data_IF_507211011009
#
_entry.id   IF_507211011009
#
_cell.length_a   1.000
_cell.length_b   1.000
_cell.length_c   1.000
_cell.angle_alpha   90.00
_cell.angle_beta   90.00
_cell.angle_gamma   90.00
#
_symmetry.space_group_name_H-M   'P 1'
#
loop_
_entity.id
_entity.type
_entity.pdbx_description
1 polymer ?
#
# COMPACT_ATOMS: atom_id res chain seq x y z
N UNK A 1 -4.55 13.83 -3.17
CA UNK A 1 -5.57 13.77 -3.61
C UNK A 1 -6.22 12.87 -4.37
N UNK A 2 -6.71 11.88 -3.11
CA UNK A 2 -7.42 11.04 -3.39
C UNK A 2 -8.29 10.63 -4.00
N UNK A 3 -9.23 11.90 -3.55
CA UNK A 3 -11.04 11.61 -4.28
C UNK A 3 -10.72 12.13 -5.91
N UNK A 4 -9.49 12.75 -6.27
CA UNK A 4 -9.34 13.09 -7.84
C UNK A 4 -9.84 11.69 -8.25
N UNK A 5 -8.85 11.07 -8.08
CA UNK A 5 -8.75 9.27 -8.75
C UNK A 5 -10.01 8.45 -8.70
N UNK A 6 -10.64 8.48 -8.01
CA UNK A 6 -12.26 8.27 -7.30
C UNK A 6 -12.72 9.09 -8.97
N UNK A 7 -12.78 10.71 -8.41
CA UNK A 7 -13.81 11.14 -9.34
C UNK A 7 -13.28 10.88 -10.82
N UNK A 8 -12.38 10.49 -11.19
CA UNK A 8 -11.52 9.97 -12.24
C UNK A 8 -11.74 8.83 -13.25
N UNK A 9 -12.28 7.62 -12.04
CA UNK A 9 -12.47 6.57 -12.10
C UNK A 9 -14.11 6.25 -12.75
N UNK A 10 -14.83 7.21 -11.83
CA UNK A 10 -16.55 7.38 -11.75
C UNK A 10 -16.78 8.33 -13.61
N UNK A 11 -16.01 9.32 -13.73
CA UNK A 11 -16.24 9.40 -15.06
C UNK A 11 -15.67 8.93 -16.30
N UNK A 12 -14.51 8.32 -16.43
CA UNK A 12 -14.22 7.21 -17.22
C UNK A 12 -15.09 6.07 -17.17
N UNK A 13 -15.74 5.80 -16.16
CA UNK A 13 -16.91 4.81 -15.54
C UNK A 13 -18.04 4.89 -16.19
N UNK A 14 -18.13 5.88 -16.60
CA UNK A 14 -19.61 6.51 -17.33
C UNK A 14 -20.44 5.41 -18.17
N UNK A 15 -19.61 4.34 -18.81
CA UNK A 15 -20.57 3.68 -19.54
C UNK A 15 -20.16 2.11 -19.40
N UNK A 16 -19.63 2.09 -18.07
CA UNK A 16 -19.11 0.74 -16.72
C UNK A 16 -20.77 0.46 -16.46
N UNK A 17 -20.77 -1.13 -15.96
CA UNK A 17 -21.85 -1.30 -14.97
C UNK A 17 -21.95 -0.56 -13.81
N UNK A 18 -22.82 -0.12 -13.27
CA UNK A 18 -22.87 0.29 -11.95
C UNK A 18 -22.08 -0.41 -10.72
N UNK A 19 -21.98 -1.86 -10.69
CA UNK A 19 -21.37 -3.06 -10.01
C UNK A 19 -19.80 -2.87 -10.25
N UNK A 20 -19.69 -2.63 -11.83
CA UNK A 20 -18.09 -2.64 -11.91
C UNK A 20 -17.59 -0.94 -11.53
N UNK A 21 -18.06 0.07 -11.54
CA UNK A 21 -17.54 1.43 -11.15
C UNK A 21 -17.66 1.48 -9.27
N UNK A 22 -18.54 0.46 -8.75
CA UNK A 22 -18.34 0.25 -6.71
C UNK A 22 -17.40 -0.33 -6.59
N UNK A 23 -16.69 -1.48 -7.42
CA UNK A 23 -15.72 -2.24 -6.94
C UNK A 23 -14.38 -1.83 -7.55
N UNK A 24 -14.25 -1.45 -8.47
CA UNK A 24 -13.20 -0.34 -8.87
C UNK A 24 -12.80 0.78 -7.98
N UNK A 25 -13.78 1.14 -7.17
CA UNK A 25 -13.89 2.49 -6.52
C UNK A 25 -13.78 1.91 -5.33
N UNK A 26 -14.09 0.66 -4.62
CA UNK A 26 -13.20 0.13 -3.34
C UNK A 26 -12.21 -0.90 -4.26
N UNK A 27 -11.76 -0.99 -4.80
CA UNK A 27 -10.54 -1.42 -4.87
C UNK A 27 -9.42 -0.24 -5.15
N UNK A 28 -9.69 0.89 -5.37
CA UNK A 28 -8.93 2.14 -5.59
C UNK A 28 -9.01 2.47 -4.34
N UNK A 29 -10.03 2.48 -3.31
CA UNK A 29 -9.66 3.14 -1.65
C UNK A 29 -8.88 2.37 -1.28
N UNK A 30 -8.89 0.80 -1.22
CA UNK A 30 -7.59 -0.10 -0.47
C UNK A 30 -6.11 0.15 -0.81
N UNK A 31 -5.76 0.29 -2.44
CA UNK A 31 -4.75 0.74 -2.70
C UNK A 31 -4.46 1.92 -2.76
N UNK A 32 -4.94 3.02 -2.60
CA UNK A 32 -4.87 4.47 -2.13
C UNK A 32 -4.35 4.66 -1.08
N UNK A 33 -5.32 3.45 0.43
CA UNK A 33 -4.66 3.79 1.24
C UNK A 33 -3.09 2.98 1.64
N UNK A 34 -2.89 1.76 1.45
CA UNK A 34 -1.74 0.62 0.90
C UNK A 34 -0.77 2.02 0.57
N UNK A 35 -1.11 2.88 -0.45
CA UNK A 35 -0.07 3.77 -1.52
C UNK A 35 0.93 4.89 -0.57
N UNK A 36 -0.63 5.28 0.12
CA UNK A 36 -0.58 6.44 1.14
C UNK A 36 0.21 6.16 2.57
N UNK A 37 0.15 5.08 2.95
CA UNK A 37 0.63 4.54 4.16
C UNK A 37 2.27 4.33 3.53
N UNK A 38 2.73 3.72 2.81
CA UNK A 38 4.05 3.81 2.16
C UNK A 38 4.77 5.06 1.70
N UNK A 39 4.13 5.91 1.08
CA UNK A 39 4.74 7.22 0.52
C UNK A 39 4.78 8.18 1.67
N UNK A 40 4.15 8.34 2.85
CA UNK A 40 4.02 8.70 4.27
C UNK A 40 5.42 8.51 4.87
N UNK A 41 5.74 7.03 5.02
CA UNK A 41 7.09 6.47 6.06
C UNK A 41 7.98 6.63 4.96
N UNK A 42 7.88 6.85 3.55
CA UNK A 42 9.22 7.15 3.20
C UNK A 42 9.70 8.96 3.32
N UNK A 43 8.44 9.29 2.74
CA UNK A 43 8.31 10.83 2.99
C UNK A 43 8.91 11.40 4.80
N UNK A 44 8.36 10.40 5.61
CA UNK A 44 8.75 10.76 7.04
C UNK A 44 10.55 10.57 6.99
N UNK A 45 11.18 9.54 6.80
CA UNK A 45 11.94 8.74 6.50
C UNK A 45 13.27 10.21 5.69
N UNK A 46 13.07 10.84 4.84
CA UNK A 46 13.25 11.55 3.49
C UNK A 46 13.40 12.94 4.42
N UNK A 47 12.38 13.42 4.76
CA UNK A 47 12.75 14.37 5.93
C UNK A 47 13.64 14.03 7.04
N UNK A 48 13.64 13.22 8.21
CA UNK A 48 14.72 12.59 8.77
C UNK A 48 16.08 12.52 8.10
N UNK A 49 16.06 11.98 7.01
CA UNK A 49 18.05 11.96 6.79
C UNK A 49 18.33 13.36 5.74
N UNK A 50 17.15 14.53 5.36
CA UNK A 50 17.69 15.76 5.03
C UNK A 50 18.07 16.59 5.95
N UNK A 51 17.49 16.48 7.19
CA UNK A 51 17.75 16.99 8.52
C UNK A 51 18.44 16.60 9.62
N UNK A 52 19.23 15.36 8.98
CA UNK A 52 20.49 14.68 10.04
C UNK A 52 19.93 14.50 11.11
N UNK A 53 18.43 14.22 11.36
CA UNK A 53 18.60 13.41 13.33
C UNK A 53 18.11 11.87 12.57
N UNK A 54 18.33 11.21 11.28
CA UNK A 54 18.47 9.88 10.82
C UNK A 54 19.60 9.29 11.11
N UNK A 55 20.99 9.95 10.77
CA UNK A 55 22.26 9.43 11.04
C UNK A 55 22.75 10.19 12.92
N UNK A 56 21.87 10.93 13.69
CA UNK A 56 21.65 11.31 15.20
C UNK A 56 21.50 9.78 15.93
N UNK A 57 20.34 9.25 15.36
CA UNK A 57 19.54 8.20 15.93
C UNK A 57 20.19 7.24 15.83
N UNK A 58 21.03 7.24 14.36
CA UNK A 58 21.71 5.78 13.92
C UNK A 58 23.35 6.01 14.88
N UNK A 59 23.75 6.73 15.42
CA UNK A 59 24.63 6.78 16.19
C UNK A 59 24.16 7.15 17.42
N UNK A 60 23.18 7.52 18.39
CA UNK A 60 23.03 7.48 19.50
C UNK A 60 22.13 5.66 20.19
N UNK A 61 21.66 4.94 19.06
CA UNK A 61 21.17 4.15 19.63
C UNK A 61 21.01 2.79 18.17
N UNK A 62 20.80 1.70 18.28
CA UNK A 62 20.81 0.94 17.06
C UNK A 62 18.96 1.22 16.73
N UNK A 63 19.19 1.46 15.59
CA UNK A 63 17.49 1.62 15.08
C UNK A 63 17.07 0.55 14.99
N UNK A 64 15.71 0.47 15.84
CA UNK A 64 15.16 -0.19 16.55
C UNK A 64 13.41 -0.60 16.20
N UNK A 65 12.52 -1.10 16.19
CA UNK A 65 11.29 -1.23 16.27
C UNK A 65 10.58 0.41 16.71
N UNK A 66 10.84 0.85 17.61
CA UNK A 66 10.29 1.91 18.32
C UNK A 66 10.36 3.01 16.99
N UNK A 67 11.98 3.27 16.24
CA UNK A 67 11.60 4.17 15.09
C UNK A 67 10.83 3.75 13.71
N UNK A 68 10.86 2.66 13.81
CA UNK A 68 10.06 2.20 12.96
C UNK A 68 8.45 2.23 13.13
N UNK A 69 7.82 1.77 14.31
CA UNK A 69 6.78 2.35 14.48
C UNK A 69 6.22 4.16 14.90
N UNK A 70 7.10 4.54 14.95
CA UNK A 70 6.81 6.62 14.95
C UNK A 70 6.93 6.59 13.93
N UNK A 71 7.61 6.02 12.84
CA UNK A 71 7.52 6.87 11.49
C UNK A 71 6.38 6.27 10.71
N UNK A 72 6.05 5.34 11.29
CA UNK A 72 4.48 4.84 10.28
C UNK A 72 2.97 4.78 11.10
N UNK A 73 3.22 5.18 12.20
CA UNK A 73 1.86 5.72 13.06
C UNK A 73 0.80 6.78 12.68
N UNK A 74 1.50 7.92 12.04
CA UNK A 74 1.12 9.07 11.52
C UNK A 74 0.66 8.57 10.36
N UNK A 75 1.35 8.53 9.07
CA UNK A 75 1.18 8.18 8.06
C UNK A 75 -0.14 7.03 8.39
N UNK A 76 -0.02 5.66 8.56
CA UNK A 76 -1.27 4.78 8.83
C UNK A 76 -2.39 5.69 9.64
N UNK A 77 -2.28 6.66 10.55
CA UNK A 77 -3.69 7.04 10.91
C UNK A 77 -4.42 7.84 9.37
N UNK A 78 -3.47 8.75 8.90
CA UNK A 78 -3.58 9.77 7.88
C UNK A 78 -4.46 9.02 6.89
N UNK A 79 -3.69 8.08 6.39
CA UNK A 79 -3.89 6.80 5.13
C UNK A 79 -5.33 6.57 5.57
N UNK A 80 -5.64 5.93 6.84
CA UNK A 80 -7.12 5.18 7.34
C UNK A 80 -8.26 6.09 7.15
N UNK A 81 -7.65 7.53 7.85
CA UNK A 81 -8.92 8.41 8.06
C UNK A 81 -9.45 8.81 5.93
N UNK A 82 -8.18 8.73 5.36
CA UNK A 82 -7.98 9.02 3.00
C UNK A 82 -8.71 8.02 2.69
N UNK A 83 -8.17 6.35 3.55
CA UNK A 83 -9.37 5.49 2.76
C UNK A 83 -10.56 5.45 2.89
N UNK A 84 -11.17 5.81 4.53
CA UNK A 84 -12.60 5.63 4.85
C UNK A 84 -13.48 6.70 4.15
N UNK A 85 -12.50 8.06 3.91
CA UNK A 85 -13.10 9.70 3.30
C UNK A 85 -13.48 8.89 1.64
N UNK A 86 -12.80 8.12 0.99
CA UNK A 86 -12.86 7.79 -0.12
C UNK A 86 -13.73 6.45 -0.14
N UNK A 87 -14.38 5.72 0.86
CA UNK A 87 -15.28 4.65 1.19
C UNK A 87 -16.41 5.23 0.96
N UNK A 88 -16.35 6.50 2.04
CA UNK A 88 -17.46 7.90 2.04
C UNK A 88 -18.58 8.19 0.61
N UNK A 89 -17.14 8.13 0.06
CA UNK A 89 -17.60 8.90 -1.59
C UNK A 89 -18.09 7.90 -2.32
N UNK A 90 -17.41 6.79 -2.62
CA UNK A 90 -17.68 5.38 -3.11
C UNK A 90 -19.25 5.16 -2.72
N UNK A 91 -19.41 5.13 -1.46
CA UNK A 91 -20.80 4.25 -0.37
C UNK A 91 -22.00 5.65 -1.41
N UNK A 92 -21.69 7.02 -1.33
CA UNK A 92 -22.45 8.37 -1.56
C UNK A 92 -22.76 8.25 -3.04
N UNK A 93 -21.96 7.09 -3.93
CA UNK A 93 -22.31 7.28 -5.54
C UNK A 93 -23.11 6.07 -5.46
N UNK A 94 -22.68 5.19 -4.70
CA UNK A 94 -23.62 3.93 -4.91
C UNK A 94 -25.37 3.99 -4.37
N UNK A 95 -25.14 5.11 -3.65
CA UNK A 95 -26.94 5.45 -3.56
C UNK A 95 -27.50 5.89 -4.60
N UNK A 96 -27.08 6.34 -5.60
CA UNK A 96 -27.93 6.59 -6.96
C UNK A 96 -27.80 5.06 -8.39
N UNK A 97 -27.25 4.57 -7.91
CA UNK A 97 -27.25 3.22 -8.17
C UNK A 97 -28.19 2.07 -8.10
N UNK A 98 -29.19 1.92 -8.87
CA UNK A 98 -30.55 0.71 -8.07
C UNK A 98 -29.94 -0.52 -7.36
N UNK A 99 -28.68 -0.76 -7.38
CA UNK A 99 -28.33 -2.31 -7.11
C UNK A 99 -28.10 -2.27 -5.57
N UNK A 100 -28.95 -2.48 -4.51
CA UNK A 100 -28.33 -2.50 -3.74
C UNK A 100 -27.71 -3.39 -2.61
N UNK A 101 -27.81 -4.71 -2.84
CA UNK A 101 -27.40 -5.91 -2.14
C UNK A 101 -26.00 -6.48 -2.23
N UNK A 102 -24.99 -6.09 -3.50
CA UNK A 102 -24.17 -6.48 -4.10
C UNK A 102 -23.27 -5.49 -3.09
N UNK A 103 -23.78 -4.19 -3.59
CA UNK A 103 -23.22 -3.09 -3.25
C UNK A 103 -22.46 -3.12 -1.78
N UNK A 104 -23.40 -3.57 -1.06
CA UNK A 104 -23.08 -3.70 0.92
C UNK A 104 -21.87 -4.48 0.71
N UNK A 105 -22.00 -5.64 0.12
CA UNK A 105 -21.35 -7.02 0.40
C UNK A 105 -19.69 -6.00 0.26
N UNK A 106 -19.55 -5.39 -1.29
CA UNK A 106 -18.45 -5.11 -1.38
C UNK A 106 -18.14 -3.60 -0.52
N UNK A 107 -18.32 -2.91 0.12
CA UNK A 107 -18.43 -2.02 1.13
C UNK A 107 -18.27 -2.76 2.60
N UNK A 108 -18.66 -3.43 3.05
CA UNK A 108 -18.11 -4.45 3.86
C UNK A 108 -16.89 -5.19 3.70
N UNK A 109 -16.75 -5.59 2.67
CA UNK A 109 -15.45 -6.17 2.16
C UNK A 109 -14.20 -4.93 2.14
N UNK A 110 -14.52 -4.07 1.81
CA UNK A 110 -13.45 -2.83 1.84
C UNK A 110 -13.07 -2.91 3.18
N UNK A 111 -13.99 -2.00 3.96
CA UNK A 111 -14.14 -2.31 4.84
C UNK A 111 -13.27 -3.00 6.58
N UNK A 112 -13.22 -4.14 5.58
CA UNK A 112 -12.95 -5.68 7.06
C UNK A 112 -11.38 -5.73 5.94
N UNK A 113 -11.10 -5.00 4.57
CA UNK A 113 -9.98 -5.38 4.41
C UNK A 113 -9.31 -4.29 4.50
N UNK A 114 -9.57 -2.90 5.25
CA UNK A 114 -8.84 -2.08 5.11
C UNK A 114 -7.29 -2.34 5.87
N UNK A 115 -7.25 -2.71 7.33
CA UNK A 115 -6.61 -3.33 8.21
C UNK A 115 -5.49 -4.36 7.90
N UNK A 116 -5.53 -4.52 6.59
CA UNK A 116 -4.58 -5.54 5.93
C UNK A 116 -3.73 -4.32 4.61
N UNK A 117 -4.38 -3.68 4.05
CA UNK A 117 -4.17 -2.50 3.46
C UNK A 117 -2.95 -1.77 3.94
N UNK A 118 -3.11 -1.65 5.27
CA UNK A 118 -2.86 -0.57 5.85
C UNK A 118 -0.85 -1.16 6.52
N UNK A 119 -1.20 -2.25 7.10
CA UNK A 119 -0.02 -3.52 7.34
C UNK A 119 0.49 -3.37 6.09
N UNK A 120 0.17 -3.74 5.12
CA UNK A 120 0.85 -3.86 3.46
C UNK A 120 1.65 -2.32 3.18
N UNK A 121 1.10 -1.39 3.65
CA UNK A 121 1.35 -0.04 3.43
C UNK A 121 2.15 0.14 3.78
N UNK A 122 2.33 -0.12 5.18
CA UNK A 122 3.62 -0.06 6.43
C UNK A 122 4.55 -1.25 6.11
N UNK A 123 4.76 -2.15 5.74
CA UNK A 123 5.56 -3.12 5.01
C UNK A 123 6.57 -2.75 3.59
N UNK A 124 5.55 -2.41 2.82
CA UNK A 124 6.11 -1.51 1.84
C UNK A 124 6.59 -0.03 1.78
N UNK A 125 6.41 0.42 3.12
CA UNK A 125 6.70 1.62 3.22
C UNK A 125 8.30 1.65 3.86
N UNK A 126 8.60 0.84 4.75
CA UNK A 126 9.83 0.48 5.24
C UNK A 126 10.90 0.05 4.31
N UNK A 127 10.39 -1.21 3.32
CA UNK A 127 11.30 -1.55 2.43
C UNK A 127 11.72 -0.02 1.38
N UNK A 128 10.69 0.29 0.84
CA UNK A 128 10.81 1.61 -0.22
C UNK A 128 11.65 2.78 0.59
N UNK A 129 11.52 3.05 1.87
CA UNK A 129 12.27 3.92 2.67
C UNK A 129 14.07 3.79 2.71
N UNK A 130 13.87 2.58 3.45
CA UNK A 130 15.30 1.94 3.19
C UNK A 130 15.94 1.66 2.12
N UNK A 131 15.39 1.59 0.69
CA UNK A 131 15.80 1.64 -0.40
C UNK A 131 16.29 3.27 -0.58
N UNK A 132 15.47 3.78 0.01
CA UNK A 132 15.87 5.43 -0.28
C UNK A 132 17.29 5.99 0.96
N UNK A 133 17.18 5.29 1.49
CA UNK A 133 18.98 5.52 1.78
C UNK A 133 19.76 5.48 1.36
N UNK A 134 20.01 4.52 0.44
CA UNK A 134 21.01 4.20 -0.61
C UNK A 134 20.88 5.12 -2.04
N UNK A 135 19.96 5.89 -2.14
CA UNK A 135 20.19 6.63 -3.85
C UNK A 135 19.66 7.93 -2.84
N UNK A 136 20.48 8.59 -4.17
CA UNK A 136 20.22 9.88 -4.12
C UNK A 136 19.02 10.64 -3.82
N UNK A 137 18.23 10.40 -4.99
CA UNK A 137 16.78 10.65 -4.09
C UNK A 137 16.09 9.71 -3.32
N UNK A 138 15.78 10.50 -2.46
CA UNK A 138 15.16 9.23 -1.21
C UNK A 138 13.91 8.78 -1.27
N UNK A 139 13.07 9.70 -2.57
CA UNK A 139 11.68 9.88 -2.82
C UNK A 139 11.52 8.79 -4.17
N UNK A 140 12.66 8.09 -4.59
CA UNK A 140 12.23 7.39 -5.73
C UNK A 140 11.13 6.57 -5.59
N UNK A 141 11.65 5.65 -4.25
CA UNK A 141 11.10 4.19 -4.04
C UNK A 141 9.65 4.67 -4.10
N UNK A 142 9.01 6.12 -3.24
CA UNK A 142 7.89 5.82 -2.78
C UNK A 142 7.01 6.63 -4.63
N UNK A 143 7.86 7.28 -5.42
CA UNK A 143 7.07 7.35 -6.70
C UNK A 143 7.26 6.12 -7.51
N UNK A 144 8.09 4.96 -7.58
CA UNK A 144 8.20 3.90 -7.98
C UNK A 144 6.81 3.10 -7.38
N UNK A 145 6.43 3.20 -6.65
CA UNK A 145 5.16 2.66 -6.05
C UNK A 145 4.14 3.17 -5.92
N UNK A 146 3.96 4.31 -6.36
CA UNK A 146 2.77 5.12 -6.92
C UNK A 146 2.21 4.65 -8.30
N UNK A 147 3.30 4.51 -8.93
CA UNK A 147 2.61 3.59 -10.32
C UNK A 147 2.96 2.49 -10.27
N UNK A 148 3.66 1.73 -9.94
CA UNK A 148 3.14 0.10 -9.55
C UNK A 148 2.27 -0.31 -9.21
N UNK A 149 2.13 0.21 -8.00
CA UNK A 149 0.54 -0.38 -7.06
C UNK A 149 -0.55 -0.67 -8.11
N UNK A 150 -1.24 0.59 -8.48
CA UNK A 150 -2.19 0.69 -9.09
C UNK A 150 -2.43 -0.45 -10.19
N UNK A 151 -1.45 -0.28 -11.36
CA UNK A 151 -1.12 -1.15 -11.99
C UNK A 151 -1.41 -3.05 -11.66
N UNK A 152 -0.46 -3.41 -11.05
CA UNK A 152 -0.26 -4.30 -10.04
C UNK A 152 -0.93 -4.99 -9.72
N UNK A 153 -1.83 -4.00 -8.88
CA UNK A 153 -3.44 -4.52 -7.92
C UNK A 153 -4.80 -4.92 -9.09
N UNK A 154 -4.25 -4.54 -10.38
CA UNK A 154 -5.17 -4.68 -11.02
C UNK A 154 -6.60 -4.11 -10.64
N UNK A 155 -6.20 -2.82 -10.04
CA UNK A 155 -7.99 -2.15 -9.87
C UNK A 155 -8.33 -1.76 -11.00
N UNK A 156 -8.31 -1.12 -12.24
CA UNK A 156 -9.02 -0.95 -13.32
C UNK A 156 -9.12 -2.29 -14.44
N UNK A 157 -7.69 -3.34 -14.56
CA UNK A 157 -8.04 -4.16 -15.58
C UNK A 157 -7.80 -5.33 -14.51
N UNK A 158 -8.58 -6.80 -13.86
CA UNK A 158 -8.35 -7.89 -13.49
C UNK A 158 -6.94 -8.42 -13.98
N UNK A 159 -6.30 -9.10 -12.94
CA UNK A 159 -5.12 -9.26 -12.88
C UNK A 159 -4.92 -10.94 -13.94
N UNK A 160 -6.07 -11.17 -13.84
CA UNK A 160 -6.27 -12.07 -15.05
C UNK A 160 -6.80 -12.52 -15.92
N UNK A 161 -6.79 -10.99 -16.66
CA UNK A 161 -6.36 -10.74 -18.26
C UNK A 161 -5.28 -10.17 -18.77
N UNK A 162 -4.37 -10.52 -17.53
CA UNK A 162 -2.68 -10.04 -18.09
C UNK A 162 -1.72 -11.06 -18.53
N UNK A 163 -1.31 -10.70 -19.84
CA UNK A 163 -0.14 -12.17 -20.24
C UNK A 163 0.20 -13.06 -18.94
N UNK A 164 0.59 -14.47 -18.50
CA UNK A 164 0.93 -14.89 -18.18
C UNK A 164 2.19 -14.37 -17.36
N UNK A 165 2.95 -13.87 -18.22
CA UNK A 165 4.52 -13.54 -16.94
C UNK A 165 4.40 -12.23 -16.43
N UNK A 166 3.18 -11.14 -16.76
CA UNK A 166 3.08 -10.46 -15.95
C UNK A 166 2.29 -10.22 -14.58
N UNK A 167 1.19 -11.46 -14.96
CA UNK A 167 0.43 -12.00 -13.74
C UNK A 167 1.21 -12.48 -12.75
N UNK A 168 2.25 -13.18 -13.26
CA UNK A 168 3.35 -13.48 -12.13
C UNK A 168 3.75 -12.05 -11.59
N UNK A 169 4.90 -11.57 -12.09
CA UNK A 169 5.11 -10.15 -11.65
C UNK A 169 4.10 -9.45 -10.78
N UNK A 170 3.19 -9.69 -10.72
CA UNK A 170 2.30 -8.72 -10.28
C UNK A 170 2.13 -9.51 -9.00
N UNK A 171 1.98 -10.73 -9.16
CA UNK A 171 1.97 -11.52 -7.64
C UNK A 171 2.71 -11.57 -6.78
N UNK A 172 3.50 -10.95 -6.86
CA UNK A 172 5.19 -10.81 -6.27
C UNK A 172 4.72 -9.23 -5.75
N UNK A 173 3.84 -8.28 -5.84
CA UNK A 173 3.86 -6.87 -5.27
C UNK A 173 2.72 -7.18 -4.46
N UNK A 174 2.96 -6.83 -3.02
CA UNK A 174 1.72 -6.90 -1.81
C UNK A 174 0.60 -5.96 -2.70
N UNK A 175 -0.26 -6.19 -2.09
CA UNK A 175 -1.29 -5.68 -2.41
C UNK A 175 -2.51 -6.00 -3.42
N UNK A 176 -1.25 -6.92 -4.98
CA UNK A 176 -2.19 -7.34 -5.61
C UNK A 176 -3.30 -8.76 -5.26
N UNK A 177 -3.44 -9.51 -4.12
CA UNK A 177 -4.16 -10.01 -3.63
C UNK A 177 -5.18 -9.59 -2.83
N UNK A 178 -5.05 -8.68 -2.32
CA UNK A 178 -5.84 -7.64 -1.49
C UNK A 178 -7.03 -7.47 -2.29
N UNK A 179 -6.91 -7.18 -3.57
CA UNK A 179 -8.02 -6.83 -4.78
C UNK A 179 -8.97 -8.27 -4.91
N UNK A 180 -7.95 -9.04 -5.06
CA UNK A 180 -8.36 -10.25 -5.75
C UNK A 180 -9.09 -10.80 -4.40
N UNK A 181 -8.73 -10.59 -2.77
CA UNK A 181 -9.95 -10.86 -1.99
C UNK A 181 -10.83 -10.25 -1.71
N UNK A 182 -11.29 -9.12 -2.37
CA UNK A 182 -12.07 -7.83 -2.34
C UNK A 182 -12.88 -8.59 -3.11
N UNK A 183 -12.81 -9.25 -4.29
CA UNK A 183 -13.91 -9.97 -5.38
C UNK A 183 -14.40 -11.01 -5.09
N UNK A 184 -13.72 -11.63 -4.00
CA UNK A 184 -14.15 -12.72 -3.21
C UNK A 184 -15.15 -12.62 -2.40
N UNK A 185 -15.21 -11.84 -1.68
CA UNK A 185 -16.04 -10.74 -0.65
C UNK A 185 -17.24 -10.27 -1.35
N UNK A 186 -17.27 -9.77 -2.29
CA UNK A 186 -18.21 -8.91 -3.17
C UNK A 186 -19.56 -10.01 -4.43
N UNK A 187 -18.50 -11.38 -3.58
CA UNK A 187 -19.62 -12.51 -4.22
C UNK A 187 -19.70 -12.66 -6.08
N UNK A 188 -18.58 -12.10 -6.33
CA UNK A 188 -18.25 -11.77 -7.95
C UNK A 188 -17.17 -12.62 -8.83
N UNK A 189 -16.56 -13.81 -7.55
CA UNK A 189 -16.38 -14.65 -7.92
C UNK A 189 -17.00 -15.74 -8.19
N UNK A 190 -15.60 -16.72 -9.19
CA UNK A 190 -16.21 -17.57 -9.75
C UNK A 190 -16.33 -18.86 -8.67
N UNK A 191 -16.45 -20.22 -8.85
CA UNK A 191 -16.48 -21.10 -8.03
C UNK A 191 -14.96 -22.13 -7.89
N UNK A 192 -13.73 -21.19 -8.23
CA UNK A 192 -12.81 -21.85 -8.25
C UNK A 192 -11.81 -21.00 -7.58
N UNK A 193 -12.00 -20.00 -6.50
CA UNK A 193 -11.44 -18.99 -6.30
C UNK A 193 -10.83 -19.55 -4.78
N UNK A 194 -9.25 -19.04 -4.26
CA UNK A 194 -9.01 -19.51 -3.54
C UNK A 194 -9.60 -18.97 -2.28
N UNK A 195 -9.16 -19.97 -1.14
CA UNK A 195 -9.86 -19.18 0.66
C UNK A 195 -9.31 -17.93 0.77
N UNK A 196 -10.68 -17.00 0.82
CA UNK A 196 -9.86 -15.78 1.31
C UNK A 196 -8.90 -15.51 2.59
N UNK A 197 -8.92 -16.61 3.50
CA UNK A 197 -7.37 -16.06 4.63
C UNK A 197 -5.97 -17.10 3.93
N UNK A 198 -6.04 -17.68 2.66
CA UNK A 198 -5.31 -17.74 2.01
C UNK A 198 -4.44 -16.84 1.34
N UNK A 199 -5.55 -16.05 0.47
CA UNK A 199 -5.05 -14.87 -0.50
C UNK A 199 -4.52 -13.66 0.83
N UNK A 200 -5.17 -13.19 1.87
CA UNK A 200 -4.79 -12.78 2.77
C UNK A 200 -3.65 -12.92 3.62
N UNK A 201 -3.20 -14.40 3.85
CA UNK A 201 -1.88 -14.87 4.33
C UNK A 201 -1.03 -14.78 3.71
N UNK A 202 -1.31 -14.93 2.23
CA UNK A 202 0.02 -15.08 1.25
C UNK A 202 0.42 -13.42 1.16
N UNK A 203 -0.58 -12.48 0.89
CA UNK A 203 -0.54 -10.88 1.04
C UNK A 203 0.49 -10.10 2.39
N UNK A 204 0.09 -10.80 2.97
CA UNK A 204 0.70 -10.20 4.48
C UNK A 204 2.23 -11.00 4.76
N UNK A 205 2.17 -12.37 4.87
CA UNK A 205 3.57 -13.18 4.55
C UNK A 205 4.65 -12.11 3.28
N UNK A 206 4.27 -11.88 2.22
CA UNK A 206 5.04 -11.23 1.29
C UNK A 206 5.40 -9.97 1.89
N UNK A 207 4.30 -8.67 2.29
CA UNK A 207 4.86 -7.49 2.65
C UNK A 207 5.72 -7.91 4.26
N UNK A 208 5.98 -8.54 5.09
CA UNK A 208 6.61 -8.84 6.12
C UNK A 208 8.04 -9.31 5.54
N UNK A 209 7.88 -10.15 4.79
CA UNK A 209 9.42 -10.39 3.64
C UNK A 209 10.14 -9.11 3.31
N UNK A 210 8.73 -8.35 2.47
CA UNK A 210 9.48 -7.32 2.37
C UNK A 210 10.01 -5.96 3.20
N UNK A 211 9.08 -6.23 4.20
CA UNK A 211 9.16 -5.26 5.68
C UNK A 211 10.85 -5.89 6.71
N UNK A 212 10.98 -7.30 6.37
CA UNK A 212 12.51 -7.72 6.84
C UNK A 212 13.54 -7.30 6.18
N UNK A 213 13.29 -7.33 4.84
CA UNK A 213 14.43 -7.10 3.62
C UNK A 213 15.11 -5.28 3.96
N UNK A 214 13.77 -4.79 4.11
CA UNK A 214 14.10 -3.36 4.48
C UNK A 214 14.68 -3.15 5.78
N UNK A 215 14.54 -3.84 6.94
CA UNK A 215 14.52 -3.38 8.03
C UNK A 215 16.35 -3.77 8.18
N UNK A 216 16.92 -5.26 7.44
CA UNK A 216 17.73 -5.33 7.24
C UNK A 216 18.71 -4.62 6.46
N UNK A 217 18.24 -3.86 5.54
CA UNK A 217 18.98 -2.81 4.44
C UNK A 217 19.25 -1.45 5.63
N UNK A 218 18.11 -0.89 6.44
CA UNK A 218 18.34 0.14 7.24
C UNK A 218 19.54 -0.11 8.26
N UNK A 219 19.49 -1.70 8.96
CA UNK A 219 20.86 -2.18 10.13
C UNK A 219 21.98 -2.05 9.02
N UNK A 220 22.43 -2.52 7.92
CA UNK A 220 23.44 -1.84 7.14
C UNK A 220 24.02 -0.70 6.52
N UNK A 221 22.48 0.17 6.55
CA UNK A 221 23.07 1.71 6.86
C UNK A 221 23.38 2.32 7.58
N UNK A 222 22.68 2.19 8.52
CA UNK A 222 23.25 2.42 9.92
C UNK A 222 24.63 1.76 10.38
N UNK A 223 25.14 0.41 10.11
CA UNK A 223 26.64 -0.16 10.92
C UNK A 223 27.58 0.65 9.60
N UNK A 224 27.02 1.17 8.34
CA UNK A 224 28.01 2.27 7.95
C UNK A 224 28.30 3.68 8.42
N UNK A 225 27.23 4.09 8.97
CA UNK A 225 27.27 5.44 9.28
C UNK A 225 27.99 5.34 10.32
N UNK A 226 28.03 4.37 11.61
CA UNK A 226 28.48 4.04 12.72
C UNK A 226 29.88 4.14 12.75
N UNK A 227 30.39 3.37 11.61
CA UNK A 227 31.77 2.98 11.24
C UNK A 227 32.34 4.43 10.11
N UNK A 228 31.77 5.08 9.60
CA UNK A 228 32.20 6.58 9.39
C UNK A 228 32.32 7.51 10.13
N UNK A 229 31.57 7.68 11.25
CA UNK A 229 31.67 8.14 12.45
C UNK A 229 32.70 8.15 13.35
N UNK A 230 32.75 6.63 13.51
CA UNK A 230 33.89 6.28 14.07
C UNK A 230 35.60 6.73 13.42
N UNK A 231 35.80 6.66 12.74
CA UNK A 231 36.77 7.06 11.36
C UNK A 231 37.02 8.70 11.86
N UNK A 232 36.32 9.54 11.77
CA UNK A 232 35.89 10.72 11.87
C UNK A 232 36.51 10.99 13.23
N UNK A 233 36.83 10.23 14.01
CA UNK A 233 37.36 10.74 15.85
C UNK A 233 38.49 10.12 16.00
N UNK A 234 39.23 9.61 14.63
CA UNK A 234 40.65 8.82 15.08
C UNK A 234 41.12 9.89 14.29
#
# INVERSE_FOLDING_TARGET
VPGLNVLFTVLLGADLAANDTVRIGCATALIATLSSVAAGIVARVATDRWIGVFEYVCTARPVDAGYWLGAAAVPALLASVTGLSNMGIVWLLSLTASSTGAVSGLLLGTLALMPVAVLGGVCLGIFAASLGLYLSDPYTGSNFLAIILPVSAGVIVPVSTYPAWLAWVCSWVPGSRLVQALDTSGGTASSTTPDLFALLAADTALGMIYAAIGLGLTYLAARRIRAGARASLL
#
